data_IF_344340348343
#
_entry.id   IF_344340348343
#
_cell.length_a   1.000
_cell.length_b   1.000
_cell.length_c   1.000
_cell.angle_alpha   90.00
_cell.angle_beta   90.00
_cell.angle_gamma   90.00
#
_symmetry.space_group_name_H-M   'P 1'
#
loop_
_entity.id
_entity.type
_entity.pdbx_description
1 polymer ?
#
# COMPACT_ATOMS: atom_id res chain seq x y z
N UNK A 1 5.25 -7.96 25.54
CA UNK A 1 4.32 -8.76 26.40
C UNK A 1 3.89 -9.95 25.54
N UNK A 2 3.36 -10.02 24.40
CA UNK A 2 2.54 -11.12 23.60
C UNK A 2 3.95 -11.89 22.40
N UNK A 3 3.65 -12.84 22.40
CA UNK A 3 4.60 -13.89 21.31
C UNK A 3 3.62 -13.26 20.22
N UNK A 4 3.96 -14.21 18.74
CA UNK A 4 3.61 -13.86 17.29
C UNK A 4 2.60 -14.72 17.72
N UNK A 5 3.00 -16.16 17.76
CA UNK A 5 1.62 -17.28 18.10
C UNK A 5 0.15 -16.18 18.76
N UNK A 6 0.38 -15.77 19.91
CA UNK A 6 -0.94 -15.30 20.98
C UNK A 6 -1.31 -13.97 19.93
N UNK A 7 -0.68 -13.51 18.94
CA UNK A 7 -1.21 -12.21 18.66
C UNK A 7 -1.88 -13.18 17.57
N UNK A 8 -1.13 -13.62 16.77
CA UNK A 8 -2.46 -14.37 15.48
C UNK A 8 -3.51 -14.88 16.11
N UNK A 9 -2.92 -15.54 17.34
CA UNK A 9 -4.58 -16.57 17.75
C UNK A 9 -5.71 -15.45 18.07
N UNK A 10 -5.09 -14.49 18.77
CA UNK A 10 -6.07 -13.12 19.28
C UNK A 10 -6.54 -12.41 18.18
N UNK A 11 -6.03 -12.82 16.72
CA UNK A 11 -6.71 -12.12 15.47
C UNK A 11 -7.53 -13.18 14.76
N UNK A 12 -7.66 -14.39 14.86
CA UNK A 12 -8.25 -14.88 14.57
C UNK A 12 -9.77 -15.50 15.43
N UNK A 13 -9.59 -15.15 16.73
CA UNK A 13 -10.28 -14.91 17.64
C UNK A 13 -11.04 -14.32 17.74
N UNK A 14 -10.89 -12.46 17.70
CA UNK A 14 -11.61 -11.27 17.16
C UNK A 14 -12.10 -11.68 16.02
N UNK A 15 -11.69 -12.04 14.60
CA UNK A 15 -12.79 -12.30 13.37
C UNK A 15 -13.64 -12.98 13.92
N UNK A 16 -14.09 -14.44 14.92
CA UNK A 16 -14.31 -15.47 14.90
C UNK A 16 -15.47 -15.02 15.53
N UNK A 17 -15.59 -13.98 16.81
CA UNK A 17 -16.04 -13.46 18.38
C UNK A 17 -16.88 -12.51 17.04
N UNK A 18 -16.61 -11.49 15.93
CA UNK A 18 -17.34 -10.90 15.34
C UNK A 18 -18.14 -11.44 13.88
N UNK A 19 -17.66 -12.48 13.71
CA UNK A 19 -18.61 -13.39 12.57
C UNK A 19 -17.74 -13.09 10.83
N UNK A 20 -16.44 -12.57 11.30
CA UNK A 20 -15.95 -12.20 9.80
C UNK A 20 -15.14 -13.15 9.03
N UNK A 21 -16.17 -13.35 8.16
CA UNK A 21 -15.67 -14.42 7.27
C UNK A 21 -14.45 -13.70 5.97
N UNK A 22 -14.78 -12.34 5.90
CA UNK A 22 -14.25 -11.27 4.73
C UNK A 22 -14.12 -9.95 5.26
N UNK A 23 -13.10 -9.92 5.14
CA UNK A 23 -12.71 -8.70 5.88
C UNK A 23 -11.76 -7.73 6.30
N UNK A 24 -11.23 -7.09 7.11
CA UNK A 24 -10.09 -6.46 7.73
C UNK A 24 -9.86 -6.41 8.99
N UNK A 25 -8.39 -6.98 9.13
CA UNK A 25 -7.65 -7.03 10.60
C UNK A 25 -6.67 -6.24 10.40
N UNK A 26 -7.05 -5.30 12.15
CA UNK A 26 -6.04 -3.81 12.44
C UNK A 26 -5.25 -4.79 13.58
N UNK A 27 -4.45 -5.37 14.39
CA UNK A 27 -3.88 -4.99 14.88
C UNK A 27 -3.33 -4.07 15.18
N UNK A 28 -3.00 -2.88 16.56
CA UNK A 28 -2.19 -1.84 16.78
C UNK A 28 -1.59 -2.24 18.13
N UNK A 29 -0.46 -1.78 18.20
CA UNK A 29 0.32 -2.08 19.81
C UNK A 29 0.79 -0.42 19.92
N UNK A 30 0.54 0.42 21.09
CA UNK A 30 1.10 1.33 21.76
C UNK A 30 1.58 1.52 23.02
N UNK A 31 1.93 2.96 23.41
CA UNK A 31 2.31 2.86 25.00
C UNK A 31 1.26 3.70 25.77
N UNK A 32 1.39 2.77 26.78
CA UNK A 32 0.18 3.67 27.99
C UNK A 32 0.36 4.97 28.32
N UNK A 33 -0.56 4.66 29.43
CA UNK A 33 -0.91 6.23 29.66
C UNK A 33 -0.03 6.36 30.93
N UNK A 34 0.96 5.83 31.88
CA UNK A 34 1.75 6.07 33.13
C UNK A 34 2.64 6.91 33.01
N UNK A 35 2.82 7.48 32.07
CA UNK A 35 3.87 8.94 31.92
C UNK A 35 4.08 9.51 30.64
N UNK A 36 4.14 11.26 31.01
CA UNK A 36 3.95 11.65 29.65
C UNK A 36 5.17 12.02 29.24
N UNK A 37 6.54 12.33 29.83
CA UNK A 37 7.52 12.66 29.09
C UNK A 37 7.87 11.62 27.41
N UNK A 38 8.93 12.81 27.04
CA UNK A 38 9.15 11.80 25.60
C UNK A 38 9.42 10.48 25.60
N UNK A 39 10.30 10.52 26.69
CA UNK A 39 11.04 9.17 27.27
C UNK A 39 10.10 8.27 28.03
N UNK A 40 9.23 7.23 27.17
CA UNK A 40 8.28 6.66 27.41
C UNK A 40 8.52 4.93 28.20
N UNK A 41 9.39 4.84 28.65
CA UNK A 41 10.42 3.59 29.43
C UNK A 41 9.61 3.23 29.80
N UNK A 42 8.88 3.95 30.98
CA UNK A 42 8.27 3.46 32.41
C UNK A 42 6.42 2.50 31.85
N UNK A 43 6.23 2.76 30.61
CA UNK A 43 4.54 3.03 29.82
C UNK A 43 4.31 1.85 29.96
N UNK A 44 3.29 0.79 30.39
CA UNK A 44 2.89 -0.26 29.74
C UNK A 44 2.82 -0.15 27.49
N UNK A 45 2.64 -1.90 27.43
CA UNK A 45 2.88 -1.73 26.25
C UNK A 45 1.49 -2.92 26.03
N UNK A 46 0.79 -1.89 25.61
CA UNK A 46 -0.84 -2.10 24.95
C UNK A 46 -0.83 -3.04 23.57
N UNK A 47 -2.20 -3.72 23.34
CA UNK A 47 -2.02 -4.60 22.00
C UNK A 47 -3.31 -4.31 22.05
N UNK A 48 -4.76 -4.29 20.65
CA UNK A 48 -5.39 -4.32 20.53
C UNK A 48 -5.89 -4.58 19.28
N UNK A 49 -6.83 -5.30 18.76
CA UNK A 49 -7.16 -5.99 17.59
C UNK A 49 -8.25 -5.71 16.87
N UNK A 50 -9.00 -4.78 16.34
CA UNK A 50 -10.22 -4.69 15.76
C UNK A 50 -10.67 -5.29 14.50
N UNK A 51 -11.47 -6.03 13.86
CA UNK A 51 -11.89 -6.51 12.52
C UNK A 51 -13.37 -5.75 12.08
N UNK A 52 -13.58 -5.50 10.76
CA UNK A 52 -14.91 -5.28 10.58
C UNK A 52 -14.38 -5.71 9.50
N UNK A 53 -16.39 -5.98 8.47
CA UNK A 53 -16.52 -6.08 7.31
C UNK A 53 -15.75 -4.97 6.10
N UNK A 54 -14.88 -5.54 5.34
CA UNK A 54 -14.42 -4.39 4.37
C UNK A 54 -14.70 -4.80 3.10
N UNK A 55 -15.50 -4.16 2.07
CA UNK A 55 -15.63 -4.34 0.70
C UNK A 55 -14.47 -3.95 0.21
N UNK A 56 -14.63 -3.78 -1.68
CA UNK A 56 -13.82 -3.21 -2.34
C UNK A 56 -13.19 -1.90 -2.06
N UNK A 57 -12.13 -1.61 -1.79
CA UNK A 57 -11.51 -0.22 -1.75
C UNK A 57 -12.03 0.76 -2.50
N UNK A 58 -11.81 0.40 -3.73
CA UNK A 58 -12.50 1.26 -4.90
C UNK A 58 -13.52 0.69 -5.52
N UNK A 59 -14.45 1.80 -6.02
CA UNK A 59 -15.40 1.54 -7.18
C UNK A 59 -15.06 0.36 -8.18
N UNK A 60 -15.77 -0.27 -8.72
CA UNK A 60 -15.79 -1.18 -10.07
C UNK A 60 -15.36 -0.26 -11.21
N UNK A 61 -15.67 1.25 -11.36
CA UNK A 61 -15.33 1.83 -12.64
C UNK A 61 -13.99 2.36 -12.34
N UNK A 62 -13.51 2.57 -11.04
CA UNK A 62 -12.00 2.98 -10.38
C UNK A 62 -10.92 1.56 -10.62
N UNK A 63 -11.50 0.79 -10.70
CA UNK A 63 -10.70 -0.54 -10.79
C UNK A 63 -10.76 -0.90 -12.69
N UNK A 64 -11.44 -0.09 -13.61
CA UNK A 64 -11.37 -0.56 -14.93
C UNK A 64 -10.78 0.67 -15.61
N UNK A 65 -10.87 1.78 -14.92
CA UNK A 65 -9.90 3.42 -15.22
C UNK A 65 -8.81 3.29 -14.99
N UNK A 66 -8.90 2.96 -13.46
CA UNK A 66 -7.66 3.50 -12.70
C UNK A 66 -8.01 5.01 -11.95
N UNK A 67 -7.54 4.29 -10.49
CA UNK A 67 -7.31 6.12 -9.59
C UNK A 67 -6.60 7.10 -9.97
N UNK A 68 -6.69 7.85 -9.89
CA UNK A 68 -5.89 9.15 -9.85
C UNK A 68 -5.27 9.54 -8.89
N UNK A 69 -4.52 9.81 -8.84
CA UNK A 69 -3.31 10.14 -7.91
C UNK A 69 -2.96 11.84 -8.05
N UNK A 70 -2.50 12.79 -7.05
CA UNK A 70 -2.10 13.95 -7.04
C UNK A 70 -0.43 13.24 -7.15
N UNK A 71 0.80 14.17 -6.70
CA UNK A 71 1.72 14.61 -6.84
C UNK A 71 1.99 15.20 -5.48
N UNK A 72 2.17 14.49 -4.01
CA UNK A 72 2.03 15.08 -2.54
C UNK A 72 3.40 16.03 -2.71
N UNK A 73 3.06 17.37 -2.02
CA UNK A 73 4.32 18.35 -1.26
C UNK A 73 5.00 17.96 -0.21
N UNK A 74 4.84 16.71 0.21
CA UNK A 74 5.21 16.07 1.40
C UNK A 74 5.77 14.85 0.88
N UNK A 75 7.30 14.31 1.37
CA UNK A 75 8.02 13.46 1.16
C UNK A 75 8.11 12.44 2.83
N UNK A 76 8.22 11.25 1.71
CA UNK A 76 9.14 9.92 2.99
C UNK A 76 10.10 10.76 3.54
N UNK A 77 10.37 10.28 4.30
CA UNK A 77 11.57 10.79 5.70
C UNK A 77 12.51 10.11 5.13
N UNK A 78 13.65 10.58 5.28
CA UNK A 78 15.41 9.63 5.11
C UNK A 78 15.25 8.62 6.20
N UNK A 79 15.75 7.50 6.47
CA UNK A 79 16.15 6.77 7.29
C UNK A 79 16.23 6.95 8.47
N UNK A 80 17.77 8.07 7.90
CA UNK A 80 18.30 8.63 9.30
C UNK A 80 17.43 9.64 10.19
N UNK A 81 15.90 9.92 10.00
CA UNK A 81 15.38 10.85 10.54
C UNK A 81 13.86 10.18 11.03
N UNK A 82 13.48 9.19 10.66
CA UNK A 82 12.34 8.05 10.80
C UNK A 82 12.69 6.60 10.98
N UNK A 83 12.10 5.66 12.09
CA UNK A 83 11.79 4.30 11.54
C UNK A 83 11.27 3.69 9.96
N UNK A 84 11.79 4.21 9.19
CA UNK A 84 10.81 4.31 7.88
C UNK A 84 10.70 2.44 7.19
N UNK A 85 11.36 1.84 7.74
CA UNK A 85 10.68 0.32 7.57
C UNK A 85 9.76 -0.08 8.75
N UNK A 86 9.40 0.57 9.36
CA UNK A 86 8.59 0.57 10.67
C UNK A 86 7.22 1.06 10.38
N UNK A 87 6.23 -0.06 10.53
CA UNK A 87 4.79 0.57 10.17
C UNK A 87 4.22 1.70 11.44
N UNK A 88 4.47 2.47 11.46
CA UNK A 88 4.24 3.07 12.90
C UNK A 88 3.20 4.27 12.60
N UNK A 89 2.34 4.62 13.48
CA UNK A 89 1.50 6.05 13.35
C UNK A 89 2.31 7.22 12.97
N UNK A 90 3.13 7.37 13.64
CA UNK A 90 4.21 8.79 13.37
C UNK A 90 4.44 8.93 12.09
N UNK A 91 4.28 7.85 11.06
CA UNK A 91 4.98 8.15 9.71
C UNK A 91 3.55 8.15 8.40
N UNK A 92 2.35 8.34 9.84
CA UNK A 92 1.34 8.36 8.47
C UNK A 92 0.76 9.72 8.95
N UNK A 93 0.99 10.95 10.06
CA UNK A 93 0.72 12.33 9.59
C UNK A 93 1.16 12.82 8.50
N UNK A 94 2.39 12.86 7.81
CA UNK A 94 2.65 13.69 6.32
C UNK A 94 1.50 12.43 5.57
N UNK A 95 1.34 11.14 5.46
CA UNK A 95 0.43 10.75 4.75
C UNK A 95 -1.01 10.95 4.49
N UNK A 96 -1.63 11.20 5.86
CA UNK A 96 -3.02 11.91 6.58
C UNK A 96 -2.96 13.41 5.10
N UNK A 97 -2.11 14.26 5.72
CA UNK A 97 -1.84 15.49 4.99
C UNK A 97 -1.92 15.13 3.49
N UNK A 98 -0.90 14.13 2.78
CA UNK A 98 -1.08 13.82 1.38
C UNK A 98 -2.10 13.60 1.13
N UNK A 99 -3.24 12.68 1.24
CA UNK A 99 -4.33 12.24 1.27
C UNK A 99 -5.49 13.16 1.21
N UNK A 100 -5.62 14.35 2.43
CA UNK A 100 -6.85 14.65 2.30
C UNK A 100 -6.51 16.09 1.29
N UNK A 101 -5.37 16.59 0.83
CA UNK A 101 -5.10 17.60 0.04
C UNK A 101 -5.76 16.48 -1.23
N UNK A 102 -5.13 15.83 -1.14
CA UNK A 102 -5.64 15.23 -3.42
C UNK A 102 -6.96 14.72 -3.07
N UNK A 103 -7.56 13.96 -2.11
CA UNK A 103 -9.60 14.22 -1.90
C UNK A 103 -10.17 15.52 -2.13
N UNK A 104 -9.23 16.91 -1.47
CA UNK A 104 -10.28 18.09 -1.65
C UNK A 104 -9.70 18.37 -3.60
N UNK A 105 -9.01 17.46 -4.23
CA UNK A 105 -8.88 18.16 -5.63
C UNK A 105 -9.70 16.83 -6.65
N UNK A 106 -10.18 16.09 -5.68
CA UNK A 106 -10.94 14.75 -6.19
C UNK A 106 -9.95 13.73 -7.03
N UNK A 107 -9.10 13.92 -5.98
CA UNK A 107 -7.91 12.40 -6.53
C UNK A 107 -8.42 11.41 -5.36
N UNK A 108 -7.76 10.37 -5.96
CA UNK A 108 -7.95 9.14 -4.71
C UNK A 108 -7.38 8.95 -3.98
N UNK A 109 -5.53 9.31 -4.03
CA UNK A 109 -4.64 9.35 -3.69
C UNK A 109 -4.02 10.33 -3.48
N UNK A 110 -2.59 10.34 -3.44
CA UNK A 110 -1.39 11.05 -3.89
C UNK A 110 0.46 10.29 -3.62
N UNK A 111 0.64 10.40 -5.11
CA UNK A 111 2.19 9.63 -5.03
C UNK A 111 2.71 10.54 -3.88
N UNK A 112 3.63 10.12 -3.14
CA UNK A 112 4.82 11.10 -2.63
C UNK A 112 5.82 10.38 -3.18
N UNK A 113 6.95 11.26 -3.19
CA UNK A 113 8.43 11.40 -3.32
C UNK A 113 9.19 11.14 -1.83
N UNK A 114 10.17 10.48 -2.17
CA UNK A 114 11.12 10.40 -1.34
C UNK A 114 12.08 11.73 -1.06
N UNK A 115 12.74 11.46 0.45
CA UNK A 115 13.79 12.53 0.65
C UNK A 115 15.08 13.18 -0.30
N UNK A 116 15.33 12.34 -1.13
CA UNK A 116 16.01 12.17 -2.57
C UNK A 116 15.26 12.95 -4.04
N UNK A 117 13.71 12.67 -3.63
CA UNK A 117 13.08 13.70 -4.84
C UNK A 117 12.56 12.57 -5.70
N UNK A 118 12.84 11.17 -5.32
CA UNK A 118 12.74 9.99 -6.33
C UNK A 118 11.39 9.63 -5.66
N UNK A 119 10.54 8.78 -6.86
CA UNK A 119 9.49 8.33 -6.48
C UNK A 119 9.21 7.16 -5.29
N UNK A 120 8.66 7.20 -4.35
CA UNK A 120 8.68 5.70 -3.16
C UNK A 120 7.28 5.29 -3.12
N UNK A 121 6.35 5.78 -2.57
CA UNK A 121 4.98 4.79 -2.43
C UNK A 121 4.06 6.14 -2.99
N UNK A 122 2.23 5.60 -2.54
CA UNK A 122 1.46 6.32 -2.25
C UNK A 122 1.36 6.19 -0.87
N UNK A 123 0.32 7.43 -0.87
CA UNK A 123 0.34 7.33 0.81
C UNK A 123 -0.48 6.21 1.64
N UNK A 124 -0.09 5.11 1.24
CA UNK A 124 -0.54 3.42 1.84
C UNK A 124 -0.19 2.08 1.41
N UNK A 125 0.73 2.57 -0.19
CA UNK A 125 0.50 1.54 -1.15
C UNK A 125 1.79 1.37 -1.94
N UNK A 126 2.44 0.38 -2.18
CA UNK A 126 3.61 0.26 -3.09
C UNK A 126 3.22 0.90 -4.37
N UNK A 127 4.07 1.24 -5.36
CA UNK A 127 3.75 1.85 -6.29
C UNK A 127 4.67 0.92 -7.64
N UNK A 128 4.11 0.80 -9.05
CA UNK A 128 4.67 -0.33 -9.42
C UNK A 128 4.80 0.28 -11.50
N UNK A 129 5.64 0.70 -11.93
CA UNK A 129 5.50 0.87 -13.51
C UNK A 129 5.62 -0.07 -14.58
N UNK A 130 4.86 -0.65 -15.62
CA UNK A 130 5.15 -1.23 -16.45
C UNK A 130 5.74 -0.78 -17.39
N UNK A 131 7.02 -0.57 -17.96
CA UNK A 131 7.64 0.14 -19.06
C UNK A 131 8.50 -1.11 -19.81
N UNK A 132 7.87 -0.78 -21.28
CA UNK A 132 8.43 -1.67 -22.23
C UNK A 132 8.73 -3.58 -21.88
N UNK A 133 7.25 -3.39 -21.37
CA UNK A 133 7.23 -4.80 -21.08
C UNK A 133 8.05 -5.56 -19.67
N UNK A 134 8.96 -4.94 -19.12
CA UNK A 134 9.37 -4.87 -17.73
C UNK A 134 8.75 -4.21 -16.38
N UNK A 135 8.81 -4.82 -15.27
CA UNK A 135 7.51 -4.21 -14.34
C UNK A 135 8.97 -3.56 -13.73
N UNK A 136 9.16 -2.24 -13.05
CA UNK A 136 9.73 -1.19 -12.26
C UNK A 136 9.13 -1.19 -11.41
N UNK A 137 10.14 -1.07 -10.47
CA UNK A 137 9.14 -0.44 -8.91
C UNK A 137 10.65 0.16 -8.01
N UNK A 138 10.38 1.56 -6.99
CA UNK A 138 11.23 1.83 -6.11
C UNK A 138 12.25 0.55 -5.44
N UNK A 139 12.96 0.83 -4.78
CA UNK A 139 13.82 0.19 -4.04
C UNK A 139 13.37 0.41 -3.00
N UNK A 140 12.56 -0.68 -1.65
CA UNK A 140 11.51 -0.37 -0.57
C UNK A 140 12.62 0.44 0.44
N UNK A 141 13.74 1.23 0.52
CA UNK A 141 15.35 1.44 1.49
C UNK A 141 14.64 2.96 2.40
N UNK A 142 13.47 3.38 1.82
CA UNK A 142 13.47 4.64 3.00
C UNK A 142 11.61 4.64 3.02
N UNK A 143 10.84 3.16 2.56
CA UNK A 143 9.41 3.10 2.58
C UNK A 143 9.25 1.54 3.34
N UNK A 144 7.83 1.30 2.99
CA UNK A 144 7.36 0.13 3.89
C UNK A 144 7.79 -1.05 2.75
N UNK A 145 8.44 -2.07 2.87
CA UNK A 145 8.69 -3.14 2.40
C UNK A 145 7.12 -4.07 2.11
N UNK A 146 6.66 -3.74 1.47
CA UNK A 146 4.86 -4.24 1.25
C UNK A 146 4.64 -5.82 1.03
N UNK A 147 4.05 -6.52 1.95
CA UNK A 147 3.27 -7.96 2.09
C UNK A 147 3.39 -7.84 0.39
N UNK A 148 2.26 -7.24 0.38
CA UNK A 148 1.20 -7.33 -0.89
C UNK A 148 2.34 -7.18 -2.58
N UNK A 149 3.57 -6.09 -1.94
CA UNK A 149 4.50 -5.77 -3.06
C UNK A 149 5.16 -7.03 -3.47
N UNK A 150 5.79 -7.32 -2.26
CA UNK A 150 6.69 -8.87 -2.69
C UNK A 150 5.50 -9.69 -3.14
N UNK A 151 4.58 -10.44 -2.95
CA UNK A 151 3.43 -10.98 -3.10
C UNK A 151 3.46 -10.72 -4.88
N UNK A 152 3.43 -9.87 -5.45
CA UNK A 152 3.20 -9.30 -6.97
C UNK A 152 4.55 -9.56 -7.81
N UNK A 153 5.49 -9.47 -6.89
CA UNK A 153 6.56 -9.46 -7.78
C UNK A 153 6.88 -10.85 -7.67
N UNK A 154 6.30 -11.89 -7.06
CA UNK A 154 6.94 -13.51 -6.66
C UNK A 154 5.58 -13.81 -7.79
N UNK A 155 4.42 -13.04 -8.04
CA UNK A 155 3.67 -13.48 -9.33
C UNK A 155 3.91 -12.87 -10.33
N UNK A 156 4.45 -11.71 -10.93
CA UNK A 156 5.29 -11.19 -11.79
C UNK A 156 6.38 -11.97 -12.54
N UNK A 157 7.32 -12.35 -11.43
CA UNK A 157 7.87 -13.89 -11.60
C UNK A 157 7.95 -14.76 -12.42
N UNK A 158 6.29 -15.37 -12.15
CA UNK A 158 5.97 -16.65 -12.11
C UNK A 158 5.23 -16.70 -13.54
N UNK A 159 5.43 -15.02 -13.99
CA UNK A 159 4.83 -14.89 -15.31
C UNK A 159 5.67 -14.85 -16.26
N UNK A 160 6.91 -14.93 -15.80
CA UNK A 160 8.10 -14.59 -16.65
C UNK A 160 8.05 -13.39 -16.99
N UNK A 161 7.69 -12.12 -16.34
CA UNK A 161 7.69 -10.70 -16.41
C UNK A 161 9.28 -10.60 -15.48
N UNK A 162 9.97 -9.52 -16.06
CA UNK A 162 11.47 -9.35 -15.81
C UNK A 162 10.78 -8.03 -14.04
N UNK A 163 11.27 -8.01 -13.12
CA UNK A 163 11.30 -7.36 -12.41
C UNK A 163 12.42 -6.66 -11.83
N UNK A 164 12.29 -5.50 -12.00
CA UNK A 164 13.55 -4.38 -11.70
C UNK A 164 13.48 -3.56 -10.57
N UNK A 165 13.84 -3.42 -9.71
CA UNK A 165 13.56 -2.93 -8.37
C UNK A 165 14.85 -1.82 -8.57
N UNK A 166 14.44 -0.24 -8.73
CA UNK A 166 15.40 0.51 -9.00
C UNK A 166 15.07 1.67 -7.91
N UNK A 167 16.12 3.12 -8.13
CA UNK A 167 15.62 3.98 -8.25
C UNK A 167 14.65 4.78 -9.34
N UNK A 168 13.41 5.36 -9.11
CA UNK A 168 12.61 5.95 -10.25
C UNK A 168 12.37 7.28 -10.18
N UNK A 169 13.00 7.94 -11.08
CA UNK A 169 12.45 10.00 -10.75
C UNK A 169 11.11 9.81 -11.55
N UNK A 170 10.46 10.80 -10.80
CA UNK A 170 9.50 11.56 -11.30
C UNK A 170 8.88 11.66 -13.12
N UNK A 171 9.89 11.79 -13.55
CA UNK A 171 9.75 12.32 -15.33
C UNK A 171 9.78 11.28 -15.80
N UNK A 172 10.37 10.05 -15.52
CA UNK A 172 10.07 8.55 -15.65
C UNK A 172 8.49 8.21 -15.70
N UNK A 173 7.32 8.38 -15.02
CA UNK A 173 6.28 8.71 -15.24
C UNK A 173 5.90 8.67 -17.01
N UNK A 174 6.36 9.69 -17.47
CA UNK A 174 5.93 9.76 -18.84
C UNK A 174 6.18 8.87 -19.53
N UNK A 175 7.07 7.52 -19.43
CA UNK A 175 7.74 6.47 -19.63
C UNK A 175 6.70 5.33 -19.53
N UNK A 176 6.13 5.42 -18.59
CA UNK A 176 5.30 4.43 -18.12
C UNK A 176 4.13 4.02 -19.03
N UNK A 177 3.85 2.44 -19.55
CA UNK A 177 2.50 2.33 -19.92
C UNK A 177 1.42 1.73 -19.25
N UNK A 178 2.09 1.14 -18.03
CA UNK A 178 0.87 0.82 -17.21
C UNK A 178 1.59 1.63 -16.08
N UNK A 179 0.59 1.82 -14.66
CA UNK A 179 1.29 1.98 -13.12
C UNK A 179 -0.22 1.40 -12.68
N UNK A 180 0.43 0.82 -11.15
CA UNK A 180 -0.03 0.43 -10.47
C UNK A 180 -0.20 0.69 -9.40
N UNK A 181 -0.61 0.66 -8.11
CA UNK A 181 -0.64 0.31 -6.34
C UNK A 181 -0.54 -1.25 -6.13
N UNK A 182 -0.01 -1.44 -5.04
CA UNK A 182 -0.23 -2.24 -4.30
C UNK A 182 -0.16 -2.46 -2.69
N UNK A 183 -1.39 -2.95 -2.09
CA UNK A 183 -1.32 -2.78 -0.49
C UNK A 183 -2.24 -3.71 0.25
N UNK A 184 -2.52 -4.04 1.56
CA UNK A 184 -3.44 -5.29 2.11
C UNK A 184 -4.81 -4.72 1.27
N UNK A 185 -5.03 -3.29 1.76
CA UNK A 185 -6.60 -2.17 1.64
C UNK A 185 -6.89 -2.21 0.14
N UNK A 186 -5.70 -1.78 -0.67
CA UNK A 186 -5.64 -1.59 -2.18
C UNK A 186 -5.63 -3.27 -3.08
N UNK A 187 -5.35 -3.67 -3.00
CA UNK A 187 -4.92 -4.72 -3.47
C UNK A 187 -3.94 -4.76 -4.50
N UNK A 188 -4.64 -5.12 -5.58
CA UNK A 188 -3.74 -4.62 -7.09
C UNK A 188 -4.57 -3.54 -7.68
N UNK A 189 -4.37 -2.34 -7.83
CA UNK A 189 -5.08 -1.05 -8.20
C UNK A 189 -4.75 -0.57 -9.01
N UNK A 190 -5.73 -0.58 -10.11
CA UNK A 190 -4.44 0.23 -11.46
C UNK A 190 -4.30 1.61 -11.31
N UNK A 191 -3.38 2.55 -11.37
CA UNK A 191 -3.40 4.05 -11.63
C UNK A 191 -3.77 4.58 -13.22
N UNK A 192 -5.05 5.72 -13.50
CA UNK A 192 -4.79 5.76 -14.63
C UNK A 192 -4.32 7.35 -14.74
N UNK A 193 -3.98 8.00 -13.42
CA UNK A 193 -3.83 9.18 -13.47
C UNK A 193 -2.47 9.46 -12.54
N UNK A 194 -1.31 10.07 -12.79
CA UNK A 194 -0.91 11.04 -11.54
C UNK A 194 -0.40 12.59 -12.11
N UNK A 195 -1.06 13.27 -11.10
CA UNK A 195 -0.85 14.68 -11.90
C UNK A 195 -0.58 15.32 -13.17
N UNK A 196 0.24 15.58 -13.77
CA UNK A 196 -0.21 15.66 -15.45
C UNK A 196 0.11 14.42 -16.27
N UNK A 197 0.44 13.32 -16.10
CA UNK A 197 0.88 11.52 -16.25
C UNK A 197 -0.73 11.22 -16.62
N UNK A 198 -0.97 10.57 -17.37
CA UNK A 198 -2.13 9.68 -17.63
C UNK A 198 -1.63 8.47 -18.39
N UNK A 199 -2.54 6.95 -17.88
CA UNK A 199 -2.10 6.04 -18.04
C UNK A 199 -3.62 5.16 -18.89
N UNK A 200 -3.19 4.18 -19.35
CA UNK A 200 -4.38 3.50 -19.36
C UNK A 200 -3.99 1.48 -18.63
N UNK A 201 -4.64 1.51 -17.82
CA UNK A 201 -4.70 -0.23 -17.35
C UNK A 201 -4.41 -1.31 -18.71
N UNK A 202 -3.26 -1.29 -18.86
CA UNK A 202 -3.14 -2.77 -19.62
C UNK A 202 -3.15 -4.34 -19.36
N UNK A 203 -2.75 -5.11 -20.18
CA UNK A 203 -2.44 -6.70 -19.70
C UNK A 203 -1.77 -7.15 -18.68
N UNK A 204 -0.75 -6.02 -18.42
CA UNK A 204 0.51 -6.66 -17.19
C UNK A 204 -0.43 -6.03 -15.82
N UNK A 205 -0.72 -5.18 -15.56
CA UNK A 205 -1.70 -4.44 -14.55
C UNK A 205 -3.06 -5.73 -14.31
N UNK A 206 -3.70 -5.65 -15.46
CA UNK A 206 -5.05 -7.30 -15.12
C UNK A 206 -4.51 -8.13 -14.82
N UNK A 207 -3.77 -8.65 -15.95
CA UNK A 207 -3.03 -10.01 -15.26
C UNK A 207 -2.39 -10.45 -13.99
N UNK A 208 -1.90 -9.02 -13.16
CA UNK A 208 -1.62 -9.29 -11.55
C UNK A 208 -2.43 -9.31 -10.65
N UNK A 209 -3.39 -8.56 -11.48
CA UNK A 209 -4.65 -7.90 -10.44
C UNK A 209 -5.18 -9.36 -10.38
N UNK A 210 -5.88 -10.18 -11.37
CA UNK A 210 -6.57 -11.43 -11.51
C UNK A 210 -5.59 -12.63 -10.94
N UNK A 211 -4.41 -12.59 -11.11
CA UNK A 211 -3.67 -13.64 -10.31
C UNK A 211 -3.17 -13.64 -8.72
N UNK A 212 -3.21 -12.16 -8.64
CA UNK A 212 -4.03 -11.69 -7.24
C UNK A 212 -4.85 -11.81 -6.44
N UNK A 213 -6.55 -11.41 -6.97
CA UNK A 213 -7.65 -11.96 -6.35
C UNK A 213 -7.17 -13.62 -6.46
N UNK A 214 -6.70 -14.27 -6.96
CA UNK A 214 -7.09 -15.95 -7.30
C UNK A 214 -6.27 -16.19 -5.98
N UNK A 215 -5.17 -16.03 -5.82
CA UNK A 215 -4.47 -16.26 -4.58
C UNK A 215 -4.93 -15.74 -3.57
N UNK A 216 -5.52 -15.16 -3.31
CA UNK A 216 -6.41 -14.64 -2.19
C UNK A 216 -7.73 -15.26 -2.10
N UNK A 217 -7.87 -16.03 -2.92
CA UNK A 217 -9.40 -17.01 -3.07
C UNK A 217 -10.65 -16.24 -3.02
N UNK A 218 -10.59 -14.59 -3.90
CA UNK A 218 -11.94 -14.44 -4.32
C UNK A 218 -12.29 -15.26 -5.58
N UNK A 219 -13.40 -15.71 -5.63
CA UNK A 219 -13.89 -16.48 -6.40
C UNK A 219 -14.13 -15.63 -7.86
N UNK A 220 -13.12 -16.70 -8.96
CA UNK A 220 -13.51 -15.80 -10.56
C UNK A 220 -14.49 -15.28 -10.99
N UNK A 221 -14.61 -13.80 -10.99
CA UNK A 221 -15.97 -13.14 -12.02
C UNK A 221 -15.92 -14.27 -12.91
N UNK A 222 -17.11 -14.75 -12.97
CA UNK A 222 -17.81 -15.70 -14.12
C UNK A 222 -18.00 -14.45 -15.05
N UNK A 223 -17.10 -14.40 -16.19
CA UNK A 223 -17.66 -13.41 -17.43
C UNK A 223 -18.59 -14.09 -18.12
N UNK A 224 -20.00 -13.29 -18.41
CA UNK A 224 -21.02 -13.61 -19.10
C UNK A 224 -20.55 -13.73 -20.42
#
# INVERSE_FOLDING_TARGET
PFTIAEIDEACRQTCQANNIVDGYVRPIAWRGSEMMGVAAQATRINVAIATWAWGSYFSPEAKTKGIRLTISEWRRPAPETAPVHAKATGLYMICTLAKHAAERQGCHDALMLDWRGQIAEATGANVFLAMAGKLHTPTPDCFLDGITRRTVIELAKKRGIEVVERAIWPEELAKADEVFLTGTAAEVTPVGEIGPYHFQPGTITRTLAEDYERLVGKAAVKTA
#
